data_IF_618346493865
#
_entry.id   IF_618346493865
#
_cell.length_a   1.000
_cell.length_b   1.000
_cell.length_c   1.000
_cell.angle_alpha   90.00
_cell.angle_beta   90.00
_cell.angle_gamma   90.00
#
_symmetry.space_group_name_H-M   'P 1'
#
loop_
_entity.id
_entity.type
_entity.pdbx_description
1 polymer ?
#
# COMPACT_ATOMS: atom_id res chain seq x y z
N UNK A 1 12.38 -5.06 -25.10
CA UNK A 1 12.77 -4.60 -23.81
C UNK A 1 12.17 -5.40 -22.65
N UNK A 2 13.32 -6.04 -21.73
CA UNK A 2 12.28 -6.96 -21.07
C UNK A 2 12.18 -5.41 -19.54
N UNK A 3 10.85 -5.78 -18.97
CA UNK A 3 11.11 -5.25 -17.71
C UNK A 3 11.53 -6.09 -16.61
N UNK A 4 12.52 -5.43 -15.91
CA UNK A 4 13.22 -6.21 -14.63
C UNK A 4 11.72 -6.45 -13.37
N UNK A 5 11.93 -7.28 -12.25
CA UNK A 5 11.32 -7.54 -11.54
C UNK A 5 11.60 -6.44 -10.66
N UNK A 6 10.67 -5.80 -9.87
CA UNK A 6 10.46 -4.87 -8.97
C UNK A 6 10.28 -4.86 -7.79
N UNK A 7 10.60 -4.52 -6.42
CA UNK A 7 10.22 -3.94 -5.32
C UNK A 7 9.30 -3.44 -4.74
N UNK A 8 8.14 -3.96 -3.82
CA UNK A 8 7.45 -2.86 -3.44
C UNK A 8 6.82 -2.91 -2.08
N UNK A 9 7.30 -1.96 -1.24
CA UNK A 9 6.60 -2.21 -0.19
C UNK A 9 5.85 -1.32 -0.09
N UNK A 10 4.86 -1.62 0.76
CA UNK A 10 3.43 -0.29 1.15
C UNK A 10 3.04 -0.56 2.44
N UNK A 11 2.69 0.04 2.96
CA UNK A 11 1.85 0.15 4.63
C UNK A 11 0.68 -0.26 4.55
N UNK A 12 0.41 -0.88 5.26
CA UNK A 12 -1.23 -1.00 5.77
C UNK A 12 -1.83 0.56 5.95
N UNK A 13 -3.14 0.50 6.19
CA UNK A 13 -3.72 1.43 6.09
C UNK A 13 -4.82 1.20 7.06
N UNK A 14 -5.52 2.59 7.80
CA UNK A 14 -7.35 2.34 8.26
C UNK A 14 -8.09 3.65 7.22
N UNK A 15 -9.37 3.68 8.20
CA UNK A 15 -10.02 4.40 7.88
C UNK A 15 -11.30 4.38 8.73
N UNK A 16 -12.67 5.38 8.10
CA UNK A 16 -13.31 5.69 8.79
C UNK A 16 -12.92 6.38 10.36
N UNK A 17 -11.96 7.56 10.36
CA UNK A 17 -11.96 7.85 11.28
C UNK A 17 -12.53 9.43 11.96
N UNK A 18 -13.55 8.87 13.13
CA UNK A 18 -14.67 9.91 13.47
C UNK A 18 -15.27 10.47 12.68
N UNK A 19 -15.23 12.16 12.33
CA UNK A 19 -16.03 12.89 11.33
C UNK A 19 -15.44 12.56 10.15
N UNK A 20 -14.05 12.42 9.73
CA UNK A 20 -13.98 11.67 8.38
C UNK A 20 -13.97 10.48 7.99
N UNK A 21 -15.36 10.25 8.07
CA UNK A 21 -16.28 8.73 7.23
C UNK A 21 -15.63 9.08 5.76
N UNK A 22 -15.45 8.33 4.93
CA UNK A 22 -15.20 7.88 3.71
C UNK A 22 -14.28 9.04 3.01
N UNK A 23 -13.44 9.86 4.05
CA UNK A 23 -12.68 10.89 3.44
C UNK A 23 -11.30 11.16 4.17
N UNK A 24 -11.07 9.72 5.21
CA UNK A 24 -9.71 10.06 5.82
C UNK A 24 -8.99 8.83 5.91
N UNK A 25 -8.05 8.06 5.40
CA UNK A 25 -7.05 7.45 6.11
C UNK A 25 -5.90 7.81 6.36
N UNK A 26 -5.55 6.47 7.44
CA UNK A 26 -4.23 6.61 8.24
C UNK A 26 -3.38 5.41 7.83
N UNK A 27 -2.02 5.50 6.88
CA UNK A 27 -1.03 5.10 6.63
C UNK A 27 -0.44 4.06 8.76
N UNK A 28 -0.25 2.98 9.14
CA UNK A 28 -0.56 2.18 9.65
C UNK A 28 1.18 1.69 9.85
N UNK A 29 1.67 1.58 10.60
CA UNK A 29 3.44 0.95 10.91
C UNK A 29 3.34 -0.77 10.77
N UNK A 30 2.66 -1.05 9.62
CA UNK A 30 2.67 -2.38 9.25
C UNK A 30 2.77 -2.68 7.85
N UNK A 31 3.89 -3.48 7.21
CA UNK A 31 4.29 -3.12 5.52
C UNK A 31 3.93 -4.28 5.09
N UNK A 32 3.46 -4.38 3.91
CA UNK A 32 3.48 -5.81 2.86
C UNK A 32 4.86 -5.38 2.03
N UNK A 33 5.49 -5.87 1.70
CA UNK A 33 6.89 -6.14 0.46
C UNK A 33 6.73 -7.25 -0.24
N UNK A 34 6.60 -6.75 -1.44
CA UNK A 34 6.35 -7.75 -2.90
C UNK A 34 7.45 -7.81 -3.47
N UNK A 35 7.51 -8.70 -4.35
CA UNK A 35 8.26 -8.64 -5.49
C UNK A 35 7.21 -9.01 -6.88
N UNK A 36 7.32 -7.81 -7.64
CA UNK A 36 6.64 -7.63 -9.37
C UNK A 36 7.62 -8.39 -10.07
N UNK A 37 6.81 -8.87 -11.23
CA UNK A 37 7.43 -9.04 -12.78
C UNK A 37 6.34 -9.13 -13.44
N UNK A 38 6.41 -8.41 -14.47
CA UNK A 38 5.48 -8.62 -15.93
C UNK A 38 4.89 -9.82 -15.98
N UNK A 39 3.37 -10.16 -16.50
CA UNK A 39 2.77 -11.19 -16.89
C UNK A 39 3.33 -11.92 -18.40
#
# INVERSE_FOLDING_TARGET
MSVEPFMITVPGSTANLGPGFDSVGLAVDRYLTLVAKPA
#
